data_IF_455344253928
#
_entry.id   IF_455344253928
#
_cell.length_a   1.000
_cell.length_b   1.000
_cell.length_c   1.000
_cell.angle_alpha   90.00
_cell.angle_beta   90.00
_cell.angle_gamma   90.00
#
_symmetry.space_group_name_H-M   'P 1'
#
loop_
_entity.id
_entity.type
_entity.pdbx_description
1 polymer ?
#
# COMPACT_ATOMS: atom_id res chain seq x y z
N UNK A 1 22.87 3.41 14.98
CA UNK A 1 22.94 3.82 13.44
C UNK A 1 22.93 2.18 12.75
N UNK A 2 21.76 1.86 12.43
CA UNK A 2 22.21 0.38 11.68
C UNK A 2 22.82 0.72 10.49
N UNK A 3 24.28 -0.04 10.25
CA UNK A 3 24.96 -0.08 8.92
C UNK A 3 24.55 -0.91 8.00
N UNK A 4 23.97 0.05 6.89
CA UNK A 4 23.56 -0.74 5.79
C UNK A 4 24.30 -1.35 4.53
N UNK A 5 25.04 -1.68 5.16
CA UNK A 5 26.48 -2.34 4.26
C UNK A 5 25.99 -3.61 4.27
N UNK A 6 25.40 -4.11 4.95
CA UNK A 6 25.10 -5.58 5.17
C UNK A 6 24.05 -6.19 4.32
N UNK A 7 23.20 -5.17 3.85
CA UNK A 7 21.93 -5.50 3.30
C UNK A 7 21.76 -5.48 1.73
N UNK A 8 22.08 -6.46 0.72
CA UNK A 8 22.35 -6.22 -0.90
C UNK A 8 21.32 -6.14 -1.07
N UNK A 9 19.74 -5.98 -0.57
CA UNK A 9 18.42 -5.43 -1.49
C UNK A 9 18.57 -4.08 -0.62
N UNK A 10 18.63 -3.29 -1.62
CA UNK A 10 17.80 -2.15 -1.46
C UNK A 10 16.29 -2.10 -1.64
N UNK A 11 16.26 -1.23 -1.30
CA UNK A 11 14.25 -0.92 -1.46
C UNK A 11 13.94 -0.25 -2.87
N UNK A 12 12.72 -1.24 -3.31
CA UNK A 12 12.22 -1.10 -4.88
C UNK A 12 11.96 0.36 -4.91
N UNK A 13 12.64 0.75 -5.69
CA UNK A 13 11.99 2.09 -6.24
C UNK A 13 10.99 2.28 -7.50
N UNK A 14 11.40 1.21 -8.15
CA UNK A 14 10.27 0.68 -9.20
C UNK A 14 8.57 0.56 -9.02
N UNK A 15 8.20 0.04 -7.70
CA UNK A 15 6.75 -0.01 -7.29
C UNK A 15 6.25 1.25 -7.26
N UNK A 16 7.14 2.27 -7.20
CA UNK A 16 6.82 3.62 -6.74
C UNK A 16 7.11 4.72 -7.61
N UNK A 17 7.51 3.82 -9.00
CA UNK A 17 7.36 4.86 -10.53
C UNK A 17 6.10 4.92 -10.78
N UNK A 18 5.97 6.34 -11.96
CA UNK A 18 4.53 6.29 -12.34
C UNK A 18 4.78 4.87 -14.08
N UNK A 19 5.96 4.72 -14.05
CA UNK A 19 5.35 3.85 -15.20
C UNK A 19 4.96 2.18 -14.69
N UNK A 20 5.44 2.32 -12.98
CA UNK A 20 4.43 1.24 -12.38
C UNK A 20 3.17 1.43 -12.15
N UNK A 21 3.18 3.08 -11.73
CA UNK A 21 1.46 3.09 -11.46
C UNK A 21 0.48 3.21 -13.07
N UNK A 22 1.12 3.42 -14.02
CA UNK A 22 0.53 2.94 -15.24
C UNK A 22 -0.41 2.06 -15.79
N UNK A 23 -0.02 0.93 -14.93
CA UNK A 23 -0.38 -0.65 -15.53
C UNK A 23 -2.11 -0.44 -14.42
N UNK A 24 -2.18 -0.10 -13.68
CA UNK A 24 -3.50 0.34 -12.93
C UNK A 24 -4.27 1.13 -13.58
N UNK A 25 -4.31 1.99 -14.86
CA UNK A 25 -4.50 2.97 -15.20
C UNK A 25 -6.12 2.49 -15.73
N UNK A 26 -6.51 1.51 -16.15
CA UNK A 26 -7.55 1.13 -17.05
C UNK A 26 -8.59 -0.05 -16.02
N UNK A 27 -9.55 -0.47 -16.58
CA UNK A 27 -10.63 -0.53 -15.78
C UNK A 27 -10.29 -2.04 -14.86
N UNK A 28 -9.64 -2.82 -15.43
CA UNK A 28 -8.85 -3.75 -14.66
C UNK A 28 -7.71 -3.32 -14.07
N UNK A 29 -7.15 -2.82 -13.66
CA UNK A 29 -6.01 -1.73 -12.81
C UNK A 29 -6.93 -1.49 -11.67
N UNK A 30 -8.27 -0.34 -12.08
CA UNK A 30 -9.20 -0.25 -10.81
C UNK A 30 -9.89 -1.43 -10.09
N UNK A 31 -10.56 -2.45 -10.93
CA UNK A 31 -10.96 -3.36 -10.26
C UNK A 31 -9.64 -4.56 -9.17
N UNK A 32 -7.98 -4.53 -9.76
CA UNK A 32 -7.34 -4.99 -9.05
C UNK A 32 -7.02 -4.14 -7.97
N UNK A 33 -7.26 -2.82 -7.71
CA UNK A 33 -7.07 -1.80 -6.51
C UNK A 33 -8.21 -2.32 -5.84
N UNK A 34 -9.46 -2.02 -6.14
CA UNK A 34 -10.06 -2.42 -5.14
C UNK A 34 -10.74 -3.52 -4.34
N UNK A 35 -10.19 -4.80 -5.15
CA UNK A 35 -9.92 -6.25 -4.38
C UNK A 35 -8.78 -5.73 -3.28
N UNK A 36 -8.08 -5.09 -3.44
CA UNK A 36 -7.04 -5.45 -2.36
C UNK A 36 -7.87 -4.59 -1.21
N UNK A 37 -8.08 -3.44 -1.55
CA UNK A 37 -8.64 -2.61 -0.85
C UNK A 37 -9.77 -2.99 0.19
N UNK A 38 -10.70 -4.20 -0.55
CA UNK A 38 -11.82 -4.68 0.16
C UNK A 38 -11.16 -5.75 1.09
N UNK A 39 -10.25 -6.89 0.54
CA UNK A 39 -9.82 -7.58 1.12
C UNK A 39 -8.78 -6.80 2.82
N UNK A 40 -8.00 -5.88 2.49
CA UNK A 40 -7.57 -5.30 3.05
C UNK A 40 -8.56 -4.97 4.37
N UNK A 41 -9.35 -3.92 4.50
CA UNK A 41 -10.09 -3.57 5.26
C UNK A 41 -10.58 -4.80 5.90
N UNK A 42 -11.51 -5.66 5.44
CA UNK A 42 -12.24 -7.26 5.79
C UNK A 42 -11.07 -7.62 6.90
N UNK A 43 -9.94 -7.73 6.55
CA UNK A 43 -8.58 -8.29 7.33
C UNK A 43 -8.57 -7.49 8.94
N UNK A 44 -8.69 -5.83 8.54
CA UNK A 44 -8.91 -5.23 9.81
C UNK A 44 -10.25 -5.02 10.54
N UNK A 45 -10.82 -5.54 9.86
CA UNK A 45 -11.73 -5.59 11.27
C UNK A 45 -11.88 -5.74 12.88
N UNK A 46 -10.66 -6.81 12.99
CA UNK A 46 -10.98 -6.73 14.07
C UNK A 46 -10.17 -5.96 15.81
N UNK A 47 -9.26 -5.04 14.67
CA UNK A 47 -8.87 -4.11 15.17
C UNK A 47 -9.02 -2.33 14.97
N UNK A 48 -10.69 -1.81 15.07
CA UNK A 48 -10.96 -0.67 14.99
C UNK A 48 -10.28 0.21 15.73
N UNK A 49 -9.83 1.43 14.79
CA UNK A 49 -9.22 2.53 15.19
C UNK A 49 -7.59 2.25 15.49
N UNK A 50 -7.15 1.49 14.88
CA UNK A 50 -5.57 1.01 15.21
C UNK A 50 -5.01 2.12 14.04
N UNK A 51 -3.91 2.47 14.97
CA UNK A 51 -2.44 2.73 14.12
C UNK A 51 -1.97 2.21 13.38
N UNK A 52 -1.96 2.54 11.85
CA UNK A 52 -1.50 1.94 11.08
C UNK A 52 0.03 2.42 10.42
N UNK A 53 1.07 1.33 10.29
CA UNK A 53 2.34 1.79 9.59
C UNK A 53 1.73 1.09 8.33
N UNK A 54 1.76 2.00 6.98
CA UNK A 54 1.96 1.20 5.55
C UNK A 54 3.32 1.86 5.19
N UNK A 55 3.94 0.79 4.62
CA UNK A 55 5.18 0.07 4.02
C UNK A 55 5.45 0.06 2.57
N UNK A 56 5.95 0.69 1.59
CA UNK A 56 5.97 0.22 -0.02
C UNK A 56 4.49 0.51 -0.10
N UNK A 57 3.52 1.19 -0.42
CA UNK A 57 2.05 1.26 -0.35
C UNK A 57 2.54 2.06 -1.64
N UNK A 58 3.66 2.30 -2.27
CA UNK A 58 3.61 2.64 -3.96
C UNK A 58 3.24 3.70 -4.13
N UNK A 59 1.86 4.53 -4.32
CA UNK A 59 1.30 5.89 -4.64
C UNK A 59 -0.31 5.85 -3.80
N UNK A 60 0.02 5.14 -2.39
CA UNK A 60 -1.02 5.38 -1.43
C UNK A 60 -2.13 5.02 -1.76
N UNK A 61 -1.95 3.64 -2.26
CA UNK A 61 -3.27 2.96 -2.67
C UNK A 61 -4.28 2.62 -1.95
N UNK A 62 -3.76 2.38 -0.44
CA UNK A 62 -4.87 1.57 0.63
C UNK A 62 -4.95 3.04 1.50
N UNK A 63 -3.55 4.28 1.23
CA UNK A 63 -3.67 5.28 2.71
C UNK A 63 -5.09 6.02 2.32
N UNK A 64 -6.04 5.94 1.14
CA UNK A 64 -7.34 6.97 1.24
C UNK A 64 -8.50 5.91 2.03
N UNK A 65 -8.62 4.42 1.43
CA UNK A 65 -9.46 3.92 2.47
C UNK A 65 -9.17 3.53 4.07
N UNK A 66 -7.98 3.68 4.18
CA UNK A 66 -7.62 3.54 5.69
C UNK A 66 -8.01 4.52 6.91
N UNK A 67 -8.01 6.03 6.18
CA UNK A 67 -8.11 7.04 6.72
C UNK A 67 -9.67 7.06 6.74
N UNK A 68 -10.63 7.01 5.30
CA UNK A 68 -11.70 6.98 5.64
C UNK A 68 -12.83 5.97 6.76
N UNK A 69 -11.68 4.90 6.68
CA UNK A 69 -12.26 3.75 7.75
C UNK A 69 -12.02 4.63 9.49
N UNK A 70 -11.40 4.76 9.50
CA UNK A 70 -11.02 5.84 10.76
C UNK A 70 -9.63 5.12 11.27
N UNK A 71 -8.82 4.35 10.96
CA UNK A 71 -7.87 4.42 11.06
C UNK A 71 -6.80 5.45 11.05
N UNK A 72 -5.59 5.18 11.46
CA UNK A 72 -4.63 6.50 11.80
C UNK A 72 -3.44 5.90 11.54
#
# INVERSE_FOLDING_TARGET
MVSTGDFPETADIETSSEDYASRFAGEIGAWLLKVQEDATLKMLTPYPKATILDVGGGHGQLTGALIQNGYQ
#
